data_IF_082985051266
#
_entry.id   IF_082985051266
#
_cell.length_a   1.000
_cell.length_b   1.000
_cell.length_c   1.000
_cell.angle_alpha   90.00
_cell.angle_beta   90.00
_cell.angle_gamma   90.00
#
_symmetry.space_group_name_H-M   'P 1'
#
loop_
_entity.id
_entity.type
_entity.pdbx_description
1 polymer ?
#
# COMPACT_ATOMS: atom_id res chain seq x y z
N UNK A 1 9.17 7.93 19.60
CA UNK A 1 9.58 6.74 19.05
C UNK A 1 8.70 6.15 17.81
N UNK A 2 8.94 5.90 16.65
CA UNK A 2 7.85 5.28 15.91
C UNK A 2 7.68 3.71 16.38
N UNK A 3 7.16 3.09 16.52
CA UNK A 3 6.51 2.02 16.89
C UNK A 3 6.12 0.97 16.17
N UNK A 4 6.96 -0.33 15.70
CA UNK A 4 6.97 -0.72 14.59
C UNK A 4 5.48 -1.48 14.55
N UNK A 5 4.93 -1.49 15.96
CA UNK A 5 3.44 -2.36 15.52
C UNK A 5 2.59 -1.02 15.37
N UNK A 6 2.77 0.01 15.28
CA UNK A 6 2.22 1.14 14.98
C UNK A 6 2.41 1.45 13.66
N UNK A 7 3.26 1.29 12.48
CA UNK A 7 3.73 1.11 11.43
C UNK A 7 3.33 -0.30 10.41
N UNK A 8 2.85 -0.78 10.88
CA UNK A 8 2.76 -2.34 10.55
C UNK A 8 1.25 -1.94 10.58
N UNK A 9 0.38 -1.27 11.77
CA UNK A 9 -1.02 -0.85 11.53
C UNK A 9 -1.40 -0.22 10.37
N UNK A 10 -0.55 1.03 10.55
CA UNK A 10 -0.15 2.21 9.51
C UNK A 10 -0.71 1.37 8.01
N UNK A 11 0.74 0.88 7.53
CA UNK A 11 0.39 0.05 6.42
C UNK A 11 -0.76 -1.05 5.83
N UNK A 12 -1.31 -1.51 6.72
CA UNK A 12 -2.39 -2.12 6.81
C UNK A 12 -3.48 -1.43 6.47
N UNK A 13 -3.70 -0.42 7.73
CA UNK A 13 -5.20 0.70 7.34
C UNK A 13 -4.82 1.17 6.11
N UNK A 14 -4.10 1.58 5.27
CA UNK A 14 -4.17 2.33 4.12
C UNK A 14 -4.20 1.27 2.75
N UNK A 15 -3.78 0.49 2.88
CA UNK A 15 -3.59 -0.61 1.79
C UNK A 15 -5.14 -1.58 1.75
N UNK A 16 -5.72 -1.54 2.91
CA UNK A 16 -6.90 -2.32 3.29
C UNK A 16 -7.87 -1.34 2.80
N UNK A 17 -7.70 -0.07 3.20
CA UNK A 17 -8.74 0.98 2.42
C UNK A 17 -8.82 1.03 1.32
N UNK A 18 -7.75 1.26 0.67
CA UNK A 18 -7.18 1.28 -0.98
C UNK A 18 -7.79 0.22 -1.99
N UNK A 19 -7.70 -0.92 -0.85
CA UNK A 19 -8.32 -2.13 -1.97
C UNK A 19 -9.63 -2.07 -1.98
N UNK A 20 -10.22 -1.81 -0.88
CA UNK A 20 -11.65 -1.41 -0.38
C UNK A 20 -12.63 -0.53 -1.58
N UNK A 21 -11.80 0.49 -1.93
CA UNK A 21 -12.28 1.37 -3.09
C UNK A 21 -12.13 0.82 -4.46
N UNK A 22 -11.36 -0.02 -3.93
CA UNK A 22 -11.09 -0.65 -5.71
C UNK A 22 -12.10 -1.66 -5.80
N UNK A 23 -12.45 -2.51 -4.66
CA UNK A 23 -13.77 -3.05 -4.89
C UNK A 23 -15.20 -2.31 -5.12
N UNK A 24 -14.99 -1.55 -4.54
CA UNK A 24 -16.34 -0.55 -4.67
C UNK A 24 -16.51 0.10 -5.59
N UNK A 25 -15.38 0.08 -6.48
CA UNK A 25 -15.61 0.58 -7.76
C UNK A 25 -15.39 -0.76 -9.20
N UNK A 26 -15.09 -1.47 -8.90
CA UNK A 26 -15.66 -2.70 -9.39
C UNK A 26 -17.40 -2.99 -9.38
N UNK A 27 -18.09 -2.59 -8.35
CA UNK A 27 -19.07 -2.70 -8.09
C UNK A 27 -20.09 -1.86 -8.50
N UNK A 28 -19.38 -0.37 -8.73
CA UNK A 28 -20.24 0.63 -9.57
C UNK A 28 -19.83 0.09 -11.18
N UNK A 29 -19.15 -0.23 -11.09
CA UNK A 29 -18.25 -0.55 -12.80
C UNK A 29 -17.74 -1.34 -13.05
N UNK A 30 -18.50 -2.95 -13.15
CA UNK A 30 -18.62 -4.04 -13.26
C UNK A 30 -17.64 -4.42 -14.78
N UNK A 31 -17.43 -3.58 -15.38
CA UNK A 31 -17.14 -3.53 -17.37
C UNK A 31 -15.51 -3.16 -16.66
N UNK A 32 -14.94 -2.61 -15.71
CA UNK A 32 -13.47 -2.31 -15.22
C UNK A 32 -13.02 -3.45 -14.78
N UNK A 33 -13.40 -4.15 -14.05
CA UNK A 33 -13.45 -5.13 -13.20
C UNK A 33 -11.70 -5.97 -13.58
N UNK A 34 -11.63 -6.32 -15.01
CA UNK A 34 -10.28 -7.07 -15.60
C UNK A 34 -9.44 -5.92 -15.64
N UNK A 35 -9.55 -4.87 -15.16
CA UNK A 35 -8.53 -3.52 -14.98
C UNK A 35 -8.10 -3.57 -13.84
N UNK A 36 -9.07 -3.55 -12.63
CA UNK A 36 -9.21 -3.42 -11.37
C UNK A 36 -8.29 -4.58 -10.82
N UNK A 37 -8.63 -5.85 -11.05
CA UNK A 37 -7.76 -6.80 -10.38
C UNK A 37 -6.78 -6.90 -10.09
N UNK A 38 -6.12 -6.17 -11.23
CA UNK A 38 -4.28 -6.08 -11.21
C UNK A 38 -3.75 -4.98 -10.73
N UNK A 39 -4.37 -3.94 -10.66
CA UNK A 39 -4.42 -3.22 -9.27
C UNK A 39 -4.46 -3.67 -7.61
N UNK A 40 -5.65 -4.33 -8.01
CA UNK A 40 -5.63 -4.84 -6.88
C UNK A 40 -4.72 -5.79 -6.17
N UNK A 41 -3.72 -6.66 -6.85
CA UNK A 41 -2.66 -7.61 -6.75
C UNK A 41 -1.37 -7.28 -6.59
N UNK A 42 -1.34 -5.89 -7.27
CA UNK A 42 -0.55 -5.09 -7.31
C UNK A 42 -0.28 -4.36 -5.44
N UNK A 43 -1.43 -4.13 -5.09
CA UNK A 43 -1.63 -3.26 -3.88
C UNK A 43 -1.25 -4.56 -2.70
N UNK A 44 -1.51 -5.72 -3.08
CA UNK A 44 -1.29 -7.25 -2.22
C UNK A 44 0.44 -6.85 -2.17
N UNK A 45 0.85 -7.23 -3.04
CA UNK A 45 2.57 -6.86 -3.15
C UNK A 45 3.15 -5.92 -2.78
N UNK A 46 2.64 -4.76 -3.43
CA UNK A 46 3.67 -3.81 -2.49
C UNK A 46 3.76 -3.66 -0.95
N UNK A 47 2.29 -3.88 -0.31
CA UNK A 47 1.77 -4.41 1.00
C UNK A 47 2.98 -5.33 1.56
N UNK A 48 2.90 -6.55 0.94
CA UNK A 48 3.74 -7.94 1.55
C UNK A 48 5.40 -7.32 1.69
N UNK A 49 5.50 -6.45 0.36
CA UNK A 49 7.21 -5.82 0.11
C UNK A 49 7.07 -5.11 1.90
N UNK A 50 6.37 -4.18 1.88
CA UNK A 50 6.52 -3.41 2.94
C UNK A 50 7.04 -3.74 4.44
N UNK A 51 5.90 -4.89 4.58
CA UNK A 51 5.85 -5.54 5.99
C UNK A 51 6.97 -6.65 6.13
N UNK A 52 7.49 -6.74 5.03
CA UNK A 52 9.07 -7.77 5.13
C UNK A 52 9.70 -6.84 5.02
N UNK A 53 10.22 -5.36 4.49
CA UNK A 53 11.11 -4.25 5.36
C UNK A 53 10.70 -3.88 6.63
N UNK A 54 9.76 -3.91 6.88
CA UNK A 54 9.35 -3.45 7.99
C UNK A 54 10.27 -4.70 9.47
N UNK A 55 9.65 -5.68 8.93
CA UNK A 55 10.22 -6.74 9.76
C UNK A 55 11.79 -6.93 9.72
N UNK A 56 12.62 -6.69 8.36
CA UNK A 56 14.08 -6.68 8.21
C UNK A 56 15.01 -5.33 9.54
N UNK A 57 14.16 -4.30 8.90
CA UNK A 57 14.12 -2.86 9.98
C UNK A 57 14.32 -2.97 11.27
N UNK A 58 14.09 -3.88 11.97
CA UNK A 58 13.89 -4.70 13.48
C UNK A 58 15.55 -4.51 13.99
N UNK A 59 16.67 -4.90 12.84
CA UNK A 59 17.62 -5.25 13.30
C UNK A 59 18.78 -4.06 13.23
N UNK A 60 18.15 -3.01 12.37
CA UNK A 60 19.04 -2.32 11.51
C UNK A 60 19.60 -1.10 13.16
N UNK A 61 20.65 -0.48 13.09
CA UNK A 61 21.12 0.39 13.86
C UNK A 61 20.77 1.70 13.75
N UNK A 62 20.36 2.01 12.30
CA UNK A 62 19.47 3.52 12.31
C UNK A 62 18.05 3.79 11.86
N UNK A 63 17.46 3.19 13.03
CA UNK A 63 15.93 2.24 12.99
C UNK A 63 15.01 3.60 12.77
N UNK A 64 15.29 4.78 13.00
CA UNK A 64 13.87 5.91 12.80
C UNK A 64 14.35 6.16 11.12
N UNK A 65 15.71 6.39 10.68
CA UNK A 65 16.06 6.95 9.15
C UNK A 65 15.19 5.64 8.85
N UNK A 66 15.58 4.76 8.99
CA UNK A 66 14.96 3.27 8.10
C UNK A 66 13.60 3.62 7.98
N UNK A 67 13.28 3.18 9.56
CA UNK A 67 11.43 3.76 9.04
C UNK A 67 10.71 5.23 8.77
N UNK A 68 11.22 6.19 8.60
CA UNK A 68 10.94 7.11 8.15
C UNK A 68 11.00 7.00 6.40
N UNK A 69 12.08 6.57 6.30
CA UNK A 69 12.28 6.37 4.33
C UNK A 69 11.45 5.29 3.79
N UNK A 70 10.78 4.50 4.55
CA UNK A 70 9.75 3.38 4.59
C UNK A 70 8.86 3.93 4.76
N UNK A 71 8.15 4.88 5.37
CA UNK A 71 6.82 5.40 5.50
C UNK A 71 7.09 6.60 3.74
N UNK A 72 7.52 7.12 3.71
CA UNK A 72 8.02 8.12 1.99
C UNK A 72 7.66 6.79 1.21
N UNK A 73 8.42 5.46 1.16
CA UNK A 73 8.67 4.81 0.07
C UNK A 73 6.65 4.49 -0.07
N UNK A 74 6.07 4.09 1.15
CA UNK A 74 5.02 3.74 0.96
C UNK A 74 4.06 4.40 0.27
N UNK A 75 4.29 5.98 0.95
CA UNK A 75 3.35 6.85 0.41
C UNK A 75 4.07 7.18 -1.59
N UNK A 76 4.94 6.88 -1.47
CA UNK A 76 5.25 6.94 -2.65
C UNK A 76 4.54 5.67 -4.17
N UNK A 77 4.54 4.89 -2.99
CA UNK A 77 3.50 3.37 -3.66
C UNK A 77 2.12 3.47 -3.92
N UNK A 78 1.72 4.04 -2.39
CA UNK A 78 0.11 4.25 -2.77
C UNK A 78 -0.67 5.02 -3.71
N UNK A 79 0.74 6.47 -4.26
CA UNK A 79 0.28 7.57 -5.17
C UNK A 79 0.15 7.08 -6.26
N UNK A 80 1.08 6.02 -6.51
CA UNK A 80 1.06 5.55 -7.95
C UNK A 80 0.40 4.82 -8.07
N UNK A 81 -0.21 3.70 -7.29
CA UNK A 81 -1.40 3.00 -7.08
C UNK A 81 -3.02 3.77 -7.52
N UNK A 82 -3.00 5.38 -6.77
CA UNK A 82 -3.89 5.89 -7.07
C UNK A 82 -3.53 6.45 -8.57
N UNK A 83 -2.54 6.69 -9.02
CA UNK A 83 -2.89 7.00 -10.66
C UNK A 83 -2.71 6.29 -11.37
N UNK A 84 -2.44 4.82 -10.92
CA UNK A 84 -3.12 4.00 -11.84
C UNK A 84 -4.69 3.43 -11.67
N UNK A 85 -5.07 3.58 -10.40
CA UNK A 85 -6.51 3.64 -10.54
C UNK A 85 -7.30 4.61 -11.07
N UNK A 86 -7.22 6.28 -11.09
CA UNK A 86 -7.29 6.91 -11.79
C UNK A 86 -7.70 7.24 -12.98
N UNK A 87 -6.07 6.48 -13.68
CA UNK A 87 -6.14 6.45 -14.91
C UNK A 87 -7.11 5.23 -15.77
N UNK A 88 -7.31 4.14 -14.90
CA UNK A 88 -8.53 3.08 -15.25
C UNK A 88 -9.91 3.64 -14.91
N UNK A 89 -10.03 4.70 -13.94
CA UNK A 89 -11.10 5.20 -13.80
C UNK A 89 -11.93 6.22 -14.48
N UNK A 90 -11.15 6.51 -15.82
CA UNK A 90 -11.85 7.13 -17.22
C UNK A 90 -12.15 6.66 -18.16
#
# INVERSE_FOLDING_TARGET
MANIRGLKKEINFQFADFIDECYECIMQYPKKRSKLEPIIDKAVNEYDELIIRVNEGKHNHEKSEYFNNLRADMKAKLLKLFEELSKEAK
#
